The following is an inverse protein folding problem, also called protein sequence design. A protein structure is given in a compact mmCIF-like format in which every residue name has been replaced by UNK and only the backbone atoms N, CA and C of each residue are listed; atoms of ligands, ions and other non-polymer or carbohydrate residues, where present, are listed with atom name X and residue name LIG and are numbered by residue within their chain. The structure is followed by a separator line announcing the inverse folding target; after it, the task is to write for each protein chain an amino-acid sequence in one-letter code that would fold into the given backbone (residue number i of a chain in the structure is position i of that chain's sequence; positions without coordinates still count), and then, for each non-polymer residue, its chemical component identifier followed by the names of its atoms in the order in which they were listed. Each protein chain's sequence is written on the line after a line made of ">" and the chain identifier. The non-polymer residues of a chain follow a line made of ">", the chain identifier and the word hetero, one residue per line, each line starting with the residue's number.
data_IF_561884175180
#
_entry.id   IF_561884175180
#
_cell.length_a   1.000
_cell.length_b   1.000
_cell.length_c   1.000
_cell.angle_alpha   90.00
_cell.angle_beta   90.00
_cell.angle_gamma   90.00
#
_symmetry.space_group_name_H-M   'P 1'
#
loop_
_entity.id
_entity.type
_entity.pdbx_description
1 polymer ?
#
# COMPACT_ATOMS: atom_id res chain seq x y z
N UNK A 1 -17.07 8.50 7.63
CA UNK A 1 -17.55 7.08 7.04
C UNK A 1 -19.29 6.98 6.79
N UNK A 2 -19.41 6.56 6.03
CA UNK A 2 -20.92 6.59 5.13
C UNK A 2 -21.76 5.56 6.26
N UNK A 3 -22.87 6.35 6.65
CA UNK A 3 -24.08 5.38 7.29
C UNK A 3 -23.52 3.54 6.45
N UNK A 4 -23.71 2.71 7.38
CA UNK A 4 -23.51 1.30 6.64
C UNK A 4 -24.51 0.82 5.86
N UNK A 5 -25.75 1.49 5.59
CA UNK A 5 -27.13 1.02 4.90
C UNK A 5 -27.13 1.69 3.91
N UNK A 6 -26.09 2.56 3.56
CA UNK A 6 -26.48 3.18 2.06
C UNK A 6 -25.63 2.43 0.96
N UNK A 7 -26.46 2.19 -0.34
CA UNK A 7 -26.14 1.91 -1.63
C UNK A 7 -24.08 2.32 -2.02
N UNK A 8 -23.99 3.67 -1.17
CA UNK A 8 -22.96 4.43 -1.94
C UNK A 8 -21.84 3.70 -0.78
N UNK A 9 -22.05 2.98 0.20
CA UNK A 9 -21.16 2.36 0.95
C UNK A 9 -20.44 1.06 0.11
N UNK A 10 -21.39 0.41 -0.35
CA UNK A 10 -21.24 -0.78 -1.44
C UNK A 10 -20.47 -0.54 -2.33
N UNK A 11 -20.91 0.85 -3.11
CA UNK A 11 -20.36 1.27 -4.11
C UNK A 11 -18.73 1.73 -4.30
N UNK A 12 -18.37 2.17 -2.76
CA UNK A 12 -17.16 2.63 -2.61
C UNK A 12 -16.18 1.28 -2.29
N UNK A 13 -16.66 0.94 -1.53
CA UNK A 13 -15.98 -0.93 -1.25
C UNK A 13 -15.70 -1.42 -2.30
N UNK A 14 -16.86 -1.81 -3.38
CA UNK A 14 -16.42 -2.49 -4.97
C UNK A 14 -15.67 -1.36 -5.89
N UNK A 15 -15.51 -0.18 -5.57
CA UNK A 15 -14.44 0.50 -6.09
C UNK A 15 -12.97 0.84 -5.75
N UNK A 16 -13.14 0.96 -3.93
CA UNK A 16 -12.02 0.69 -3.44
C UNK A 16 -11.36 -1.13 -4.21
N UNK A 17 -11.81 -1.54 -4.03
CA UNK A 17 -11.33 -3.06 -4.61
C UNK A 17 -10.87 -3.35 -5.81
N UNK A 18 -11.81 -2.76 -6.66
CA UNK A 18 -11.15 -2.90 -7.99
C UNK A 18 -9.62 -1.97 -8.23
N UNK A 19 -9.51 -0.75 -7.62
CA UNK A 19 -8.44 0.16 -7.38
C UNK A 19 -7.24 -0.83 -6.92
N UNK A 20 -7.32 -1.64 -5.84
CA UNK A 20 -6.59 -2.28 -5.18
C UNK A 20 -5.97 -3.44 -6.65
N UNK A 21 -6.96 -4.35 -7.22
CA UNK A 21 -6.20 -4.98 -8.52
C UNK A 21 -5.53 -4.33 -9.37
N UNK A 22 -6.21 -3.26 -9.57
CA UNK A 22 -5.31 -2.31 -10.64
C UNK A 22 -3.74 -1.85 -10.40
N UNK A 23 -3.92 -1.71 -8.93
CA UNK A 23 -2.14 -1.61 -8.31
C UNK A 23 -1.28 -2.38 -8.70
N UNK A 24 -2.09 -3.84 -8.21
CA UNK A 24 -1.27 -5.43 -8.07
C UNK A 24 -0.96 -5.05 -10.22
N UNK A 25 -2.18 -5.26 -10.74
CA UNK A 25 -1.72 -5.45 -11.96
C UNK A 25 -1.09 -4.61 -12.71
N UNK A 26 -1.00 -3.19 -12.41
CA UNK A 26 -0.25 -2.34 -12.85
C UNK A 26 1.57 -2.60 -12.73
N UNK A 27 1.74 -2.52 -11.35
CA UNK A 27 3.17 -3.04 -10.60
C UNK A 27 3.88 -4.27 -11.21
N UNK A 28 2.41 -5.64 -11.43
CA UNK A 28 3.08 -6.30 -11.98
C UNK A 28 3.34 -6.58 -13.77
N UNK A 29 2.97 -5.73 -14.42
CA UNK A 29 3.04 -5.30 -15.77
C UNK A 29 4.22 -4.22 -15.72
N UNK A 30 4.42 -3.14 -15.28
CA UNK A 30 5.53 -2.28 -14.76
C UNK A 30 6.66 -3.43 -14.32
N UNK A 31 6.88 -4.26 -13.96
CA UNK A 31 8.22 -5.10 -13.48
C UNK A 31 8.41 -6.36 -15.16
N UNK A 32 7.61 -6.12 -15.17
CA UNK A 32 7.83 -7.20 -17.02
C UNK A 32 8.42 -6.08 -18.18
N UNK A 33 7.76 -4.55 -17.58
CA UNK A 33 8.50 -3.99 -19.04
C UNK A 33 9.87 -4.03 -19.16
N UNK A 34 10.34 -3.46 -17.47
CA UNK A 34 11.36 -3.20 -17.25
C UNK A 34 12.61 -4.94 -17.19
N UNK A 35 11.66 -6.04 -17.74
CA UNK A 35 12.37 -7.26 -17.90
C UNK A 35 12.91 -7.97 -16.99
N UNK A 36 12.12 -7.89 -15.32
CA UNK A 36 12.55 -8.51 -14.21
C UNK A 36 11.44 -9.36 -14.35
N UNK A 37 12.10 -10.58 -13.55
CA UNK A 37 11.56 -11.98 -13.72
C UNK A 37 10.23 -11.17 -12.48
N UNK A 38 9.00 -11.71 -12.36
CA UNK A 38 7.66 -11.43 -10.97
C UNK A 38 8.06 -12.53 -10.82
N UNK A 39 8.03 -12.27 -9.43
CA UNK A 39 7.97 -13.35 -8.72
C UNK A 39 6.85 -13.27 -7.20
N UNK A 40 5.83 -14.36 -7.20
CA UNK A 40 4.48 -14.26 -6.65
C UNK A 40 4.79 -13.56 -5.37
N UNK A 41 5.57 -14.19 -4.74
CA UNK A 41 5.68 -13.75 -3.29
C UNK A 41 6.45 -12.48 -3.10
N UNK A 42 6.96 -11.92 -4.07
CA UNK A 42 7.71 -10.80 -3.60
C UNK A 42 6.64 -9.58 -4.11
N UNK A 43 5.86 -9.85 -4.96
CA UNK A 43 4.55 -9.11 -5.06
C UNK A 43 3.51 -8.97 -4.28
N UNK A 44 3.34 -10.51 -3.21
CA UNK A 44 2.39 -10.74 -2.23
C UNK A 44 3.27 -9.39 -1.16
N UNK A 45 5.01 -9.21 -0.94
CA UNK A 45 4.91 -8.62 0.08
C UNK A 45 5.21 -7.28 -0.04
N UNK A 46 5.11 -6.83 -1.61
CA UNK A 46 5.54 -5.39 -1.89
C UNK A 46 3.02 -5.02 -1.55
N UNK A 47 2.89 -5.68 -2.00
CA UNK A 47 1.10 -5.60 -1.81
C UNK A 47 1.10 -5.47 -0.01
N UNK A 48 1.63 -5.99 0.47
CA UNK A 48 1.15 -6.21 1.93
C UNK A 48 1.69 -4.90 2.55
N UNK A 49 3.05 -4.41 2.31
CA UNK A 49 3.09 -2.87 2.42
C UNK A 49 2.87 -1.72 2.09
N UNK A 50 2.28 -2.07 0.63
CA UNK A 50 1.22 -1.29 0.04
C UNK A 50 -0.18 -0.72 1.13
N UNK A 51 -0.74 -2.44 1.45
CA UNK A 51 -2.20 -1.87 2.18
C UNK A 51 -1.75 -1.42 3.40
N UNK A 52 -0.40 -1.73 4.04
CA UNK A 52 -0.32 -1.53 5.21
C UNK A 52 -0.04 0.42 5.16
N UNK A 53 0.53 0.82 4.58
CA UNK A 53 0.60 2.15 4.05
C UNK A 53 -0.71 2.74 3.89
N UNK A 54 -1.93 2.16 3.36
CA UNK A 54 -3.25 2.44 3.20
C UNK A 54 -4.04 2.89 4.76
N UNK A 55 -3.47 1.63 5.24
CA UNK A 55 -3.95 1.41 6.75
C UNK A 55 -3.51 2.88 7.63
N UNK A 56 -2.27 3.17 7.37
CA UNK A 56 -1.92 4.06 8.44
C UNK A 56 -2.20 5.17 7.81
N UNK A 57 -2.21 5.63 6.41
CA UNK A 57 -3.05 7.00 5.86
C UNK A 57 -4.30 7.21 6.41
N UNK A 58 -5.43 5.68 6.48
CA UNK A 58 -6.82 5.87 6.78
C UNK A 58 -7.07 5.94 8.22
N UNK A 59 -5.87 5.56 8.91
CA UNK A 59 -6.20 5.78 10.33
C UNK A 59 -5.72 6.86 10.97
N UNK A 60 -4.37 7.57 9.96
CA UNK A 60 -3.76 8.62 10.75
C UNK A 60 -5.09 9.52 10.64
N UNK A 61 -5.61 9.58 8.88
CA UNK A 61 -6.41 11.08 8.68
C UNK A 61 -7.88 10.74 9.19
N UNK A 62 -8.29 9.50 10.13
CA UNK A 62 -9.90 9.02 11.08
C UNK A 62 -9.21 10.04 11.91
N UNK A 63 -8.25 9.73 12.75
CA UNK A 63 -8.08 10.46 14.43
C UNK A 63 -7.61 11.96 14.28
N UNK A 64 -7.36 12.81 12.86
CA UNK A 64 -7.12 13.40 12.44
C UNK A 64 -8.64 14.43 12.37
N UNK A 65 -9.90 13.68 11.73
CA UNK A 65 -11.18 13.93 11.89
C UNK A 65 -11.86 13.53 13.30
N UNK A 66 -11.01 13.21 14.00
CA UNK A 66 -12.25 13.27 15.22
C UNK A 66 -11.29 14.20 16.86
N UNK A 67 -10.65 14.62 15.96
CA UNK A 67 -9.95 16.06 16.57
C UNK A 67 -8.43 15.55 17.45
N UNK A 68 -8.13 14.20 17.56
CA UNK A 68 -7.06 13.69 18.16
C UNK A 68 -5.71 13.84 17.24
N UNK A 69 -4.75 15.21 17.24
CA UNK A 69 -3.90 15.31 16.34
C UNK A 69 -3.28 14.75 16.89
N UNK A 70 -2.69 14.38 18.06
CA UNK A 70 -1.77 13.79 18.81
C UNK A 70 -1.22 12.13 17.98
N UNK A 71 -2.69 11.41 18.37
CA UNK A 71 -2.31 10.13 18.06
C UNK A 71 -2.54 10.04 16.59
N UNK A 72 -2.54 11.21 15.66
CA UNK A 72 -2.29 11.13 13.94
C UNK A 72 -0.96 10.96 13.88
N UNK A 73 -0.33 12.12 14.32
CA UNK A 73 1.14 12.21 14.45
C UNK A 73 2.10 11.06 15.17
N UNK A 74 1.35 10.24 16.21
CA UNK A 74 1.89 9.12 16.26
C UNK A 74 1.80 8.02 15.42
N UNK A 75 0.28 7.96 15.00
CA UNK A 75 0.10 6.97 13.79
C UNK A 75 0.89 6.54 12.87
N UNK A 76 0.97 7.97 12.07
CA UNK A 76 1.90 8.48 10.79
C UNK A 76 3.12 8.83 11.07
N UNK A 77 3.64 9.21 12.12
CA UNK A 77 4.69 8.88 12.41
C UNK A 77 5.30 7.84 12.91
N UNK A 78 4.76 7.16 13.75
CA UNK A 78 5.41 5.87 14.78
C UNK A 78 5.41 4.58 13.70
N UNK A 79 3.86 4.63 12.88
CA UNK A 79 3.56 3.19 12.24
C UNK A 79 4.23 3.51 11.00
N UNK A 80 3.80 4.92 10.33
CA UNK A 80 4.20 4.91 8.92
C UNK A 80 5.04 4.73 8.70
N UNK A 81 5.90 5.56 9.33
CA UNK A 81 8.08 5.60 8.94
C UNK A 81 8.65 4.24 8.78
N UNK A 82 8.36 3.46 10.00
CA UNK A 82 8.76 1.65 9.47
C UNK A 82 7.95 1.06 8.31
N UNK A 83 6.72 1.55 7.71
CA UNK A 83 6.22 0.75 6.67
C UNK A 83 6.64 1.54 5.42
N UNK A 84 7.14 2.71 5.21
CA UNK A 84 8.16 3.35 4.19
C UNK A 84 9.40 3.20 4.09
N UNK A 85 9.80 2.88 5.24
CA UNK A 85 11.33 2.27 5.17
C UNK A 85 11.49 0.58 4.76
N UNK A 86 10.10 -0.01 5.26
CA UNK A 86 10.19 -1.79 4.82
C UNK A 86 9.99 -1.79 3.07
N UNK A 87 9.12 -0.95 2.85
CA UNK A 87 8.90 -0.63 1.46
C UNK A 87 9.96 -0.59 0.41
N UNK A 88 10.87 0.69 0.83
CA UNK A 88 11.98 1.33 0.28
C UNK A 88 13.13 0.18 0.03
N UNK A 89 13.29 -0.57 1.25
CA UNK A 89 14.04 -1.99 1.60
C UNK A 89 13.33 -3.02 0.40
N UNK A 90 12.44 -3.50 0.16
CA UNK A 90 11.82 -4.14 -0.33
C UNK A 90 11.75 -3.76 -2.07
N UNK A 91 12.12 -2.48 -2.21
CA UNK A 91 11.88 -1.99 -3.38
C UNK A 91 13.84 -2.06 -3.79
N UNK A 92 14.18 -2.09 -2.88
CA UNK A 92 16.01 -1.88 -3.23
C UNK A 92 16.51 -3.18 -3.74
N UNK A 93 16.16 -4.07 -2.86
CA UNK A 93 16.49 -5.45 -2.71
C UNK A 93 15.56 -6.45 -3.96
N UNK A 94 14.25 -6.37 -4.12
CA UNK A 94 13.85 -6.84 -5.48
C UNK A 94 13.44 -6.49 -6.76
N UNK A 95 13.85 -4.79 -6.79
CA UNK A 95 13.21 -4.26 -7.80
C UNK A 95 14.48 -3.47 -8.41
N UNK A 96 15.51 -3.06 -7.69
CA UNK A 96 16.89 -2.48 -7.55
C UNK A 96 18.04 -3.26 -8.35
N UNK A 97 17.81 -4.30 -7.82
CA UNK A 97 19.29 -5.73 -7.43
C UNK A 97 19.65 -5.42 -9.00
N UNK A 98 20.55 -5.29 -9.18
CA UNK A 98 21.51 -5.36 -10.46
C UNK A 98 21.57 -6.89 -10.63
N UNK A 99 21.81 -7.98 -11.89
CA UNK A 99 21.90 -9.46 -11.47
C UNK A 99 22.99 -9.74 -11.55
N UNK A 100 23.22 -10.08 -10.67
CA UNK A 100 24.32 -10.54 -10.52
C UNK A 100 25.24 -11.75 -11.89
N UNK A 101 24.49 -11.88 -12.42
CA UNK A 101 25.12 -12.66 -13.38
C UNK A 101 25.05 -11.67 -14.57
N UNK A 102 26.07 -11.40 -14.32
CA UNK A 102 26.79 -10.23 -15.76
C UNK A 102 28.19 -10.91 -15.63
#
# INVERSE_FOLDING_TARGET
>A
MFPGTTMLNYIFWMVMGALQVLVVLGFVEWLKHYGRKVVWWQVALFYAGFVSLCTVVAGGTTLMGEYESIACWYFIGVLGIPVVICLAIAFRLFVMKKSTDA
#
